data_IF_662325340515
#
_entry.id   IF_662325340515
#
_cell.length_a   1.000
_cell.length_b   1.000
_cell.length_c   1.000
_cell.angle_alpha   90.00
_cell.angle_beta   90.00
_cell.angle_gamma   90.00
#
_symmetry.space_group_name_H-M   'P 1'
#
loop_
_entity.id
_entity.type
_entity.pdbx_description
1 polymer ?
#
# COMPACT_ATOMS: atom_id res chain seq x y z
N UNK A 1 25.18 -1.89 -13.88
CA UNK A 1 26.75 -1.70 -14.10
C UNK A 1 26.96 -0.43 -12.99
N UNK A 2 27.99 -0.58 -12.29
CA UNK A 2 28.64 0.96 -11.62
C UNK A 2 29.46 1.21 -12.01
N UNK A 3 28.99 2.63 -12.37
CA UNK A 3 30.47 3.66 -12.51
C UNK A 3 31.09 3.87 -11.65
N UNK A 4 32.44 4.16 -11.28
CA UNK A 4 33.24 4.76 -10.41
C UNK A 4 33.61 6.17 -11.18
N UNK A 5 33.30 7.21 -10.66
CA UNK A 5 33.73 8.56 -11.44
C UNK A 5 34.70 9.12 -10.31
N UNK A 6 35.82 9.02 -10.82
CA UNK A 6 37.04 9.95 -9.54
C UNK A 6 37.13 11.41 -9.83
N UNK A 7 37.14 11.99 -8.60
CA UNK A 7 36.86 13.38 -8.59
C UNK A 7 37.85 13.93 -9.14
N UNK A 8 37.64 14.78 -10.44
CA UNK A 8 37.91 16.50 -10.59
C UNK A 8 36.94 17.18 -11.37
N UNK A 9 37.15 18.50 -10.33
CA UNK A 9 36.49 19.63 -11.09
C UNK A 9 36.06 20.29 -12.58
N UNK A 10 34.99 19.30 -13.39
CA UNK A 10 34.87 19.50 -14.07
C UNK A 10 32.69 19.05 -13.75
N UNK A 11 31.88 19.75 -14.44
CA UNK A 11 30.83 19.65 -14.56
C UNK A 11 30.42 18.03 -14.78
N UNK A 12 30.48 16.84 -14.05
CA UNK A 12 30.30 15.69 -14.36
C UNK A 12 28.98 15.28 -15.31
N UNK A 13 28.71 15.06 -16.82
CA UNK A 13 27.73 15.14 -17.26
C UNK A 13 28.16 13.61 -17.30
N UNK A 14 27.11 12.51 -16.98
CA UNK A 14 26.98 11.28 -17.23
C UNK A 14 26.23 11.02 -18.12
N UNK A 15 26.78 10.50 -19.54
CA UNK A 15 26.22 10.31 -20.91
C UNK A 15 25.53 8.70 -20.34
N UNK A 16 24.06 8.37 -20.18
CA UNK A 16 23.52 6.98 -20.20
C UNK A 16 22.94 7.01 -21.64
N UNK A 17 23.56 5.71 -22.23
CA UNK A 17 22.81 4.71 -23.23
C UNK A 17 21.54 4.18 -22.47
N UNK A 18 20.22 4.82 -22.88
CA UNK A 18 19.32 4.79 -22.60
C UNK A 18 18.30 3.87 -23.40
N UNK A 19 18.55 3.66 -24.41
CA UNK A 19 17.41 2.98 -25.10
C UNK A 19 16.21 1.90 -24.83
N UNK A 20 16.43 1.70 -23.23
CA UNK A 20 15.66 1.02 -22.28
C UNK A 20 15.74 0.62 -21.30
N UNK A 21 16.07 2.21 -20.69
CA UNK A 21 15.73 2.63 -19.20
C UNK A 21 14.54 3.11 -18.73
N UNK A 22 14.04 1.84 -17.71
CA UNK A 22 12.71 3.07 -17.13
C UNK A 22 13.22 3.56 -15.48
N UNK A 23 13.99 3.62 -15.07
CA UNK A 23 14.45 3.90 -13.31
C UNK A 23 16.32 4.30 -14.14
N UNK A 24 16.79 5.31 -13.41
CA UNK A 24 17.81 6.17 -12.88
C UNK A 24 17.68 6.62 -11.58
N UNK A 25 18.88 6.01 -10.76
CA UNK A 25 18.66 6.33 -9.23
C UNK A 25 19.61 6.07 -8.86
N UNK A 26 20.63 7.36 -7.83
CA UNK A 26 21.56 7.19 -7.53
C UNK A 26 21.64 8.33 -6.14
N UNK A 27 23.06 9.05 -5.24
CA UNK A 27 23.18 9.81 -4.70
C UNK A 27 24.01 10.73 -5.49
N UNK A 28 23.40 12.04 -4.72
CA UNK A 28 24.18 13.67 -5.27
C UNK A 28 24.55 13.76 -3.81
N UNK A 29 25.42 14.93 -3.50
CA UNK A 29 25.83 16.06 -2.76
C UNK A 29 26.22 17.22 -2.73
N UNK A 30 26.08 18.04 -2.01
CA UNK A 30 26.11 19.46 -2.07
C UNK A 30 26.74 19.77 -0.66
N UNK A 31 28.19 20.33 -0.68
CA UNK A 31 28.48 20.77 0.83
C UNK A 31 28.02 21.82 1.54
N UNK A 32 26.70 22.34 1.15
CA UNK A 32 25.61 23.25 1.53
C UNK A 32 24.66 22.90 2.41
N UNK A 33 24.62 21.78 2.13
CA UNK A 33 23.03 20.69 3.60
C UNK A 33 21.89 21.59 2.89
N UNK A 34 21.26 21.77 1.60
CA UNK A 34 20.57 22.48 1.26
C UNK A 34 19.49 21.20 0.61
N UNK A 35 18.11 21.48 0.24
CA UNK A 35 17.59 20.61 -0.72
C UNK A 35 17.77 20.58 -1.67
N UNK A 36 18.33 19.65 -2.25
CA UNK A 36 18.98 19.24 -3.40
C UNK A 36 18.32 18.95 -5.06
N UNK A 37 18.53 19.65 -5.65
CA UNK A 37 17.63 19.57 -7.17
C UNK A 37 18.73 19.23 -8.68
N UNK A 38 18.17 18.06 -9.09
CA UNK A 38 18.75 17.93 -10.19
C UNK A 38 17.60 18.21 -11.61
N UNK A 39 18.11 19.07 -12.62
CA UNK A 39 18.07 19.39 -13.82
C UNK A 39 18.22 17.92 -14.63
N UNK A 40 17.15 17.03 -14.91
CA UNK A 40 16.97 16.00 -15.88
C UNK A 40 16.99 16.37 -17.54
N UNK A 41 18.20 16.22 -18.01
CA UNK A 41 17.96 16.76 -19.36
C UNK A 41 18.35 14.89 -20.34
N UNK A 42 16.82 15.64 -21.23
CA UNK A 42 17.04 13.93 -22.35
C UNK A 42 17.03 14.66 -23.78
N UNK A 43 18.41 14.15 -24.41
CA UNK A 43 18.46 14.48 -25.63
C UNK A 43 18.94 16.29 -25.89
N UNK A 44 19.40 16.57 -24.56
CA UNK A 44 20.04 18.03 -24.75
C UNK A 44 18.73 18.94 -24.26
N UNK A 45 17.51 18.27 -24.15
CA UNK A 45 16.15 19.11 -23.48
C UNK A 45 16.39 19.53 -22.59
N UNK A 46 16.37 20.07 -20.92
CA UNK A 46 15.39 19.79 -19.79
C UNK A 46 14.66 19.64 -20.09
N UNK A 47 14.20 18.50 -19.30
CA UNK A 47 13.03 17.59 -19.24
C UNK A 47 12.12 18.30 -17.68
N UNK A 48 13.33 17.74 -16.74
CA UNK A 48 12.26 17.61 -15.44
C UNK A 48 13.26 18.21 -14.51
N UNK A 49 12.56 18.59 -13.34
CA UNK A 49 13.57 18.70 -12.41
C UNK A 49 13.22 17.86 -10.72
N UNK A 50 14.16 17.24 -10.74
CA UNK A 50 14.36 15.90 -9.97
C UNK A 50 14.52 16.14 -8.33
N UNK A 51 14.11 16.41 -7.55
CA UNK A 51 14.10 16.36 -5.80
C UNK A 51 15.15 15.41 -5.63
N UNK A 52 16.07 15.18 -4.82
CA UNK A 52 17.29 14.91 -4.18
C UNK A 52 16.88 14.64 -2.60
N UNK A 53 15.49 13.45 -2.20
CA UNK A 53 15.25 13.37 -1.24
C UNK A 53 14.75 12.04 -0.39
N UNK A 54 15.27 11.29 -1.33
CA UNK A 54 15.87 9.95 -1.15
C UNK A 54 16.76 9.83 0.15
N UNK A 55 16.71 9.08 1.48
CA UNK A 55 17.72 9.04 2.50
C UNK A 55 17.81 7.58 2.58
N UNK A 56 19.25 7.23 2.88
CA UNK A 56 19.70 5.39 2.52
C UNK A 56 19.45 5.44 4.61
N UNK A 57 19.81 4.44 4.75
CA UNK A 57 19.31 3.53 6.11
C UNK A 57 20.62 4.00 7.04
N UNK A 58 21.86 4.38 6.43
CA UNK A 58 23.09 4.93 7.16
C UNK A 58 22.79 6.41 7.54
N UNK A 59 21.56 6.90 6.90
CA UNK A 59 21.90 8.88 7.23
C UNK A 59 22.31 9.19 6.68
N UNK A 60 22.62 9.17 5.19
CA UNK A 60 23.09 9.74 4.35
C UNK A 60 21.33 10.33 3.47
N UNK A 61 21.59 11.60 3.40
CA UNK A 61 20.23 12.45 2.64
C UNK A 61 20.88 12.53 0.90
N UNK A 62 20.15 13.03 0.36
CA UNK A 62 20.17 13.31 -1.11
C UNK A 62 20.10 12.10 -2.54
N UNK A 63 19.77 11.13 -1.72
CA UNK A 63 19.00 10.48 -3.25
C UNK A 63 18.06 10.49 -4.17
N UNK A 64 18.60 10.15 -5.86
CA UNK A 64 17.52 10.99 -6.28
C UNK A 64 17.00 9.62 -7.24
N UNK A 65 16.21 9.92 -7.82
CA UNK A 65 15.19 8.97 -8.70
C UNK A 65 14.48 9.27 -10.09
N UNK A 66 14.82 9.36 -11.13
CA UNK A 66 14.61 9.85 -12.40
C UNK A 66 13.71 8.67 -13.10
N UNK A 67 12.97 8.74 -13.90
CA UNK A 67 12.14 8.27 -14.81
C UNK A 67 12.14 8.63 -16.31
N UNK A 68 13.24 8.43 -17.08
CA UNK A 68 13.81 9.21 -18.42
C UNK A 68 12.13 8.51 -19.51
N UNK A 69 11.53 7.55 -19.03
CA UNK A 69 10.83 6.98 -20.04
C UNK A 69 9.99 8.21 -21.00
N UNK A 70 9.34 8.81 -20.18
CA UNK A 70 8.23 10.27 -20.68
C UNK A 70 8.68 10.86 -21.94
N UNK A 71 9.96 11.19 -21.36
CA UNK A 71 10.97 12.11 -22.49
C UNK A 71 12.02 10.75 -23.30
N UNK A 72 11.68 10.11 -23.78
CA UNK A 72 12.64 9.06 -24.49
C UNK A 72 12.26 9.06 -26.13
N UNK A 73 12.77 9.54 -27.29
CA UNK A 73 12.59 9.43 -28.57
C UNK A 73 13.04 8.11 -29.01
N UNK A 74 12.28 8.01 -30.48
CA UNK A 74 12.55 6.90 -30.91
C UNK A 74 13.88 7.05 -31.64
N UNK A 75 15.09 6.07 -31.33
CA UNK A 75 16.02 5.68 -31.14
C UNK A 75 17.13 5.97 -29.86
N UNK A 76 18.85 6.29 -29.99
CA UNK A 76 19.15 6.37 -29.23
C UNK A 76 19.31 7.87 -28.13
N UNK A 77 19.31 7.44 -26.95
CA UNK A 77 18.95 9.05 -26.43
C UNK A 77 19.98 9.17 -25.13
N UNK A 78 20.49 10.27 -24.93
CA UNK A 78 21.12 11.22 -23.96
C UNK A 78 20.41 11.02 -22.87
N UNK A 79 20.92 11.21 -21.50
CA UNK A 79 20.39 11.85 -20.39
C UNK A 79 21.37 11.80 -19.39
N UNK A 80 21.25 13.14 -19.00
CA UNK A 80 22.07 13.93 -18.43
C UNK A 80 21.54 14.61 -16.94
N UNK A 81 21.67 14.14 -15.84
CA UNK A 81 21.50 14.45 -14.38
C UNK A 81 22.58 16.38 -14.24
N UNK A 82 22.05 17.19 -14.10
CA UNK A 82 23.16 18.20 -13.78
C UNK A 82 22.49 19.13 -12.32
N UNK A 83 23.34 19.47 -11.43
CA UNK A 83 22.91 20.03 -10.65
C UNK A 83 22.51 21.55 -10.86
N UNK A 84 21.15 21.56 -10.09
CA UNK A 84 20.58 23.24 -9.82
C UNK A 84 21.88 24.31 -9.18
N UNK A 85 23.37 23.80 -9.52
CA UNK A 85 24.13 24.97 -8.28
C UNK A 85 25.46 24.73 -9.03
N UNK A 86 26.35 25.13 -8.47
CA UNK A 86 28.02 24.65 -8.61
C UNK A 86 28.32 23.77 -7.31
N UNK A 87 28.53 22.65 -7.90
CA UNK A 87 29.70 21.50 -7.03
C UNK A 87 29.25 20.54 -6.69
N UNK A 88 28.54 19.63 -7.58
CA UNK A 88 28.10 18.36 -7.45
C UNK A 88 28.78 17.02 -7.99
N UNK A 89 29.56 15.91 -6.54
CA UNK A 89 29.89 14.82 -7.37
C UNK A 89 28.68 13.65 -6.90
N UNK A 90 28.48 12.96 -8.48
CA UNK A 90 27.72 11.81 -8.53
C UNK A 90 28.40 10.44 -8.41
N UNK A 91 28.45 9.89 -6.99
CA UNK A 91 29.44 8.76 -7.13
C UNK A 91 29.00 7.55 -7.15
N UNK A 92 27.26 7.41 -7.89
CA UNK A 92 26.90 5.66 -8.28
C UNK A 92 25.51 6.46 -8.88
N UNK A 93 25.32 6.10 -10.08
CA UNK A 93 23.90 5.19 -10.73
C UNK A 93 23.58 4.07 -11.55
N UNK A 94 22.75 3.80 -10.88
CA UNK A 94 22.34 2.07 -11.11
C UNK A 94 21.34 2.22 -12.22
N UNK A 95 21.21 1.50 -13.22
CA UNK A 95 20.09 1.57 -14.39
C UNK A 95 19.41 0.37 -13.38
N UNK A 96 18.10 0.04 -13.31
CA UNK A 96 17.55 -0.92 -13.30
C UNK A 96 16.27 -1.31 -14.47
N UNK A 97 16.54 -2.26 -15.72
CA UNK A 97 15.77 -2.17 -16.13
C UNK A 97 15.01 -3.40 -15.74
N UNK A 98 13.68 -2.68 -15.79
CA UNK A 98 12.03 -3.57 -15.42
C UNK A 98 11.83 -3.41 -16.96
N UNK A 99 11.54 -4.88 -17.66
CA UNK A 99 10.71 -4.99 -18.73
C UNK A 99 9.44 -4.64 -18.72
N UNK A 100 9.27 -3.53 -19.63
CA UNK A 100 8.18 -2.45 -19.02
C UNK A 100 6.86 -3.63 -19.23
N UNK A 101 5.91 -3.41 -18.12
CA UNK A 101 4.80 -4.31 -18.27
C UNK A 101 4.69 -5.39 -17.48
N UNK A 102 5.70 -5.92 -16.50
CA UNK A 102 5.28 -6.66 -16.00
C UNK A 102 4.94 -6.56 -14.52
N UNK A 103 3.57 -6.94 -14.71
CA UNK A 103 2.80 -6.83 -13.13
C UNK A 103 3.44 -7.66 -11.98
N UNK A 104 4.82 -7.92 -12.34
CA UNK A 104 4.91 -9.16 -10.74
C UNK A 104 6.49 -8.90 -10.83
N UNK A 105 7.06 -8.68 -9.90
CA UNK A 105 8.27 -9.02 -9.73
C UNK A 105 8.83 -9.95 -9.19
N UNK A 106 9.80 -10.68 -9.03
CA UNK A 106 10.65 -11.76 -8.88
C UNK A 106 11.89 -11.56 -7.66
N UNK A 107 11.47 -11.52 -6.55
CA UNK A 107 12.40 -11.30 -5.42
C UNK A 107 13.11 -12.84 -4.78
N UNK A 108 13.67 -12.58 -4.07
CA UNK A 108 14.59 -13.62 -3.25
C UNK A 108 13.87 -14.74 -3.09
N UNK A 109 14.57 -16.32 -2.72
CA UNK A 109 13.83 -17.01 -2.43
C UNK A 109 12.51 -17.60 -3.12
N UNK A 110 12.55 -16.85 -4.45
CA UNK A 110 11.31 -17.57 -5.75
C UNK A 110 9.71 -16.37 -5.04
N UNK A 111 10.11 -15.42 -4.01
CA UNK A 111 8.74 -14.42 -3.52
C UNK A 111 8.47 -13.90 -4.82
N UNK A 112 7.07 -14.09 -5.47
CA UNK A 112 6.71 -13.08 -5.92
C UNK A 112 6.07 -11.14 -5.12
N UNK A 113 6.06 -10.61 -5.84
CA UNK A 113 6.08 -8.96 -5.36
C UNK A 113 4.94 -8.57 -6.53
N UNK A 114 4.05 -7.65 -6.33
CA UNK A 114 3.19 -6.62 -7.20
C UNK A 114 4.16 -6.01 -7.33
N UNK A 115 4.45 -5.60 -9.09
CA UNK A 115 4.81 -4.45 -9.29
C UNK A 115 3.85 -3.08 -9.77
N UNK A 116 3.06 -3.79 -10.38
CA UNK A 116 2.41 -2.96 -11.13
C UNK A 116 0.66 -3.77 -11.48
N UNK A 117 -0.38 -2.62 -11.69
CA UNK A 117 -1.39 -3.17 -11.94
C UNK A 117 -1.54 -1.93 -13.31
N UNK A 118 -2.59 -2.43 -14.35
CA UNK A 118 -3.05 -1.95 -15.54
C UNK A 118 -3.18 -0.16 -15.07
N UNK A 119 -4.18 -0.11 -13.88
CA UNK A 119 -4.53 1.12 -13.24
C UNK A 119 -3.31 2.17 -12.20
N UNK A 120 -2.55 1.03 -12.08
CA UNK A 120 -1.39 1.56 -10.83
C UNK A 120 0.32 1.34 -10.92
N UNK A 121 1.38 1.98 -10.82
CA UNK A 121 2.17 1.49 -11.17
C UNK A 121 2.99 1.60 -8.92
N UNK A 122 2.49 0.64 -8.56
CA UNK A 122 2.58 0.17 -6.98
C UNK A 122 4.00 0.67 -6.67
N UNK A 123 4.97 -0.72 -7.39
CA UNK A 123 6.56 -0.11 -7.30
C UNK A 123 6.77 1.47 -6.97
N UNK A 124 6.33 2.10 -8.13
CA UNK A 124 6.91 3.41 -7.91
C UNK A 124 6.53 4.34 -6.80
N UNK A 125 5.15 3.90 -6.10
CA UNK A 125 4.27 4.26 -5.08
C UNK A 125 5.19 4.40 -3.28
N UNK A 126 5.46 3.02 -3.90
CA UNK A 126 6.29 2.16 -2.49
C UNK A 126 8.06 2.85 -2.30
N UNK A 127 8.54 3.05 -3.35
CA UNK A 127 9.86 3.34 -3.52
C UNK A 127 9.80 4.71 -3.21
N UNK A 128 8.43 5.69 -3.33
CA UNK A 128 8.84 7.07 -3.17
C UNK A 128 8.68 8.26 -4.53
N UNK A 129 8.91 7.19 -5.50
CA UNK A 129 8.72 8.10 -6.80
C UNK A 129 7.55 8.63 -7.39
N UNK A 130 6.18 8.18 -6.69
CA UNK A 130 5.28 8.74 -6.98
C UNK A 130 4.13 9.34 -5.44
N UNK A 131 4.49 10.33 -4.93
CA UNK A 131 4.23 11.08 -3.45
C UNK A 131 2.39 11.29 -3.80
N UNK A 132 2.32 12.12 -2.74
CA UNK A 132 0.73 12.39 -1.88
C UNK A 132 1.06 13.93 -2.78
N UNK A 133 0.56 14.50 -3.45
CA UNK A 133 -0.08 15.35 -3.58
C UNK A 133 -0.78 16.65 -2.78
N UNK A 134 -0.51 17.84 -2.22
CA UNK A 134 -0.69 18.42 -1.46
C UNK A 134 -2.61 18.48 -1.61
N UNK A 135 -2.92 18.79 -2.29
CA UNK A 135 -4.40 18.32 -2.75
C UNK A 135 -4.99 17.27 -1.97
N UNK A 136 -3.98 16.14 -2.24
CA UNK A 136 -4.80 14.72 -1.77
C UNK A 136 -4.59 14.74 0.11
N UNK A 137 -3.46 15.30 0.15
CA UNK A 137 -3.29 15.78 1.70
C UNK A 137 -4.54 16.04 2.56
N UNK A 138 -4.65 17.31 2.01
CA UNK A 138 -6.04 18.24 2.07
C UNK A 138 -7.66 17.37 2.34
N UNK A 139 -7.64 16.49 0.97
CA UNK A 139 -8.51 15.56 1.01
C UNK A 139 -8.76 14.54 2.09
N UNK A 140 -7.41 14.12 2.31
CA UNK A 140 -7.64 13.16 3.58
C UNK A 140 -7.47 13.66 5.15
N UNK A 141 -7.43 14.30 4.87
CA UNK A 141 -7.68 15.27 6.48
C UNK A 141 -9.34 15.36 6.42
N UNK A 142 -9.77 16.09 5.80
CA UNK A 142 -10.86 16.30 5.31
C UNK A 142 -11.95 14.74 5.74
N UNK A 143 -11.51 13.83 4.89
CA UNK A 143 -12.15 12.78 4.78
C UNK A 143 -12.95 12.17 5.95
N UNK A 144 -10.95 12.09 6.87
CA UNK A 144 -11.62 11.54 8.32
C UNK A 144 -11.94 12.42 9.41
N UNK A 145 -12.00 13.95 9.60
CA UNK A 145 -12.69 14.77 10.27
C UNK A 145 -14.20 14.47 10.19
N UNK A 146 -14.46 14.11 8.62
CA UNK A 146 -16.15 13.97 8.34
C UNK A 146 -16.34 12.64 8.87
N UNK A 147 -15.51 11.77 9.00
CA UNK A 147 -15.73 10.14 9.29
C UNK A 147 -15.96 9.95 10.74
N UNK A 148 -15.45 10.82 11.43
CA UNK A 148 -14.66 11.01 12.92
C UNK A 148 -15.81 11.36 13.40
N UNK A 149 -16.94 12.79 12.81
CA UNK A 149 -18.01 13.17 13.06
C UNK A 149 -18.89 12.42 12.67
N UNK A 150 -19.35 11.97 11.74
CA UNK A 150 -20.32 11.63 11.15
C UNK A 150 -20.50 10.18 11.99
N UNK A 151 -19.58 9.16 11.88
CA UNK A 151 -19.81 8.02 12.86
C UNK A 151 -20.12 8.17 13.93
N UNK A 152 -19.16 9.37 15.24
CA UNK A 152 -19.65 9.38 16.22
C UNK A 152 -20.99 10.50 16.50
N UNK A 153 -21.52 10.93 15.67
CA UNK A 153 -23.43 11.19 16.26
C UNK A 153 -24.41 10.02 15.49
N UNK A 154 -23.53 8.93 14.81
CA UNK A 154 -24.61 7.27 14.48
C UNK A 154 -24.20 6.81 16.04
N UNK A 155 -23.57 6.67 16.88
CA UNK A 155 -22.73 6.13 18.12
C UNK A 155 -21.85 4.91 17.18
N UNK A 156 -21.62 4.95 16.20
CA UNK A 156 -20.84 3.87 16.09
C UNK A 156 -19.14 3.98 16.07
N UNK A 157 -18.36 3.22 16.41
CA UNK A 157 -16.71 3.82 16.78
C UNK A 157 -15.99 2.97 15.65
N UNK A 158 -15.76 4.61 15.04
CA UNK A 158 -14.92 4.54 13.40
C UNK A 158 -13.62 4.47 14.18
N UNK A 159 -13.01 2.88 13.43
CA UNK A 159 -11.36 2.29 13.53
C UNK A 159 -11.00 2.24 11.97
N UNK A 160 -9.82 2.97 12.22
CA UNK A 160 -8.77 2.83 10.82
C UNK A 160 -7.35 2.15 10.47
N UNK A 161 -7.13 1.50 10.21
CA UNK A 161 -5.57 0.78 10.42
C UNK A 161 -5.74 0.51 8.65
N UNK A 162 -4.40 0.88 8.28
CA UNK A 162 -3.85 0.41 7.19
C UNK A 162 -3.32 -0.68 7.27
N UNK A 163 -4.08 -1.57 5.91
CA UNK A 163 -3.14 -3.09 5.98
C UNK A 163 -1.69 -3.28 4.81
N UNK A 164 -0.69 -2.86 5.31
CA UNK A 164 0.97 -3.05 4.62
C UNK A 164 0.74 -4.21 3.71
N UNK A 165 1.20 -3.83 2.38
CA UNK A 165 1.99 -4.31 1.28
C UNK A 165 2.77 -5.29 1.68
N UNK A 166 3.03 -6.67 1.20
CA UNK A 166 3.78 -7.92 0.88
C UNK A 166 5.46 -7.10 0.94
N UNK A 167 5.71 -6.18 -0.14
CA UNK A 167 6.90 -5.39 -0.26
C UNK A 167 7.31 -4.53 0.91
N UNK A 168 6.24 -3.86 1.82
CA UNK A 168 7.16 -3.05 2.72
C UNK A 168 7.36 -4.07 3.75
N UNK A 169 6.30 -4.98 4.02
CA UNK A 169 6.71 -5.98 5.05
C UNK A 169 8.15 -7.26 4.69
N UNK A 170 8.41 -7.12 3.62
CA UNK A 170 9.32 -8.24 3.47
C UNK A 170 10.20 -7.59 2.50
N UNK A 171 10.38 -6.25 2.98
CA UNK A 171 11.34 -5.60 1.75
C UNK A 171 12.94 -6.15 1.68
N UNK A 172 13.26 -6.99 3.03
CA UNK A 172 14.70 -8.12 2.98
C UNK A 172 14.75 -8.84 1.66
N UNK A 173 13.19 -9.31 1.22
CA UNK A 173 13.15 -10.60 -0.11
C UNK A 173 13.04 -9.64 -1.05
N UNK A 174 12.75 -8.65 -1.41
CA UNK A 174 13.02 -7.54 -2.54
C UNK A 174 14.24 -7.88 -3.37
N UNK A 175 14.29 -7.91 -4.74
CA UNK A 175 15.69 -7.46 -5.34
C UNK A 175 16.74 -6.28 -5.17
N UNK A 176 17.75 -6.54 -4.76
CA UNK A 176 18.58 -6.20 -4.91
C UNK A 176 18.59 -4.67 -5.64
N UNK A 177 18.52 -3.27 -4.57
CA UNK A 177 18.74 -2.03 -5.30
C UNK A 177 17.33 -1.28 -5.08
N UNK A 178 16.41 -1.89 -4.78
CA UNK A 178 14.46 -2.07 -4.30
C UNK A 178 14.91 -1.39 -2.74
N UNK A 179 14.36 -0.06 -2.72
CA UNK A 179 14.25 -0.03 -0.88
C UNK A 179 12.77 1.11 -0.95
N UNK A 180 11.89 0.24 0.20
CA UNK A 180 10.56 1.12 0.76
C UNK A 180 11.01 2.50 1.08
N UNK A 181 10.17 3.46 0.93
CA UNK A 181 10.31 4.90 1.16
C UNK A 181 9.84 4.56 1.85
N UNK A 182 10.33 5.92 3.18
CA UNK A 182 9.56 6.60 4.25
C UNK A 182 8.61 7.00 3.93
N UNK A 183 8.56 7.91 2.63
CA UNK A 183 7.85 9.12 2.17
C UNK A 183 6.54 8.65 1.18
N UNK A 184 5.95 7.24 1.12
CA UNK A 184 5.19 6.77 0.02
C UNK A 184 4.12 7.06 1.11
N UNK A 185 2.65 7.08 0.25
CA UNK A 185 1.78 7.51 -0.17
C UNK A 185 0.83 6.67 1.50
N UNK A 186 0.96 5.26 1.69
CA UNK A 186 0.31 5.19 2.73
C UNK A 186 0.98 5.93 4.17
N UNK A 187 2.47 5.91 4.25
CA UNK A 187 3.14 6.75 5.53
C UNK A 187 2.69 8.18 5.71
N UNK A 188 2.34 8.43 4.61
CA UNK A 188 1.89 9.72 4.80
C UNK A 188 0.44 9.67 4.93
N UNK A 189 -0.91 9.07 4.91
CA UNK A 189 -2.07 8.81 5.10
C UNK A 189 -1.92 8.36 6.68
N UNK A 190 -0.94 7.69 7.08
CA UNK A 190 -1.01 7.06 8.12
C UNK A 190 -0.24 8.32 9.06
N UNK A 191 0.62 9.19 8.75
CA UNK A 191 0.73 10.38 9.85
C UNK A 191 -0.87 11.57 9.78
N UNK A 192 -1.07 11.64 8.56
CA UNK A 192 -2.64 12.32 8.65
C UNK A 192 -3.79 11.64 9.48
N UNK A 193 -4.09 10.12 9.37
CA UNK A 193 -4.94 9.25 10.40
C UNK A 193 -4.25 9.40 11.79
N UNK A 194 -2.98 9.69 12.33
CA UNK A 194 -2.65 9.96 13.77
C UNK A 194 -3.04 10.44 13.81
N UNK A 195 -2.93 12.07 13.39
CA UNK A 195 -3.21 13.39 14.05
C UNK A 195 -4.64 13.73 13.96
N UNK A 196 -5.76 13.33 13.29
CA UNK A 196 -7.16 13.39 12.38
C UNK A 196 -7.98 12.17 13.15
N UNK A 197 -7.90 11.70 13.27
CA UNK A 197 -8.16 9.77 14.71
C UNK A 197 -7.98 9.62 15.74
N UNK A 198 -6.51 10.50 16.06
CA UNK A 198 -5.91 10.08 17.55
C UNK A 198 -6.30 8.17 17.37
N UNK A 199 -6.72 8.26 18.42
CA UNK A 199 -7.05 6.63 19.11
C UNK A 199 -7.23 5.64 18.30
N UNK A 200 -8.32 6.56 17.53
CA UNK A 200 -8.81 5.86 16.11
C UNK A 200 -8.26 5.04 14.96
N UNK A 201 -7.21 5.77 14.78
CA UNK A 201 -6.29 4.82 14.46
C UNK A 201 -5.01 4.36 14.85
N UNK A 202 -5.34 2.86 14.60
CA UNK A 202 -4.53 1.64 14.48
C UNK A 202 -3.75 1.76 13.64
N UNK A 203 -2.49 1.64 14.80
CA UNK A 203 -1.19 1.39 13.61
C UNK A 203 -0.59 -0.04 14.00
N UNK A 204 -1.26 -1.30 13.29
CA UNK A 204 -0.82 -2.34 13.45
C UNK A 204 1.42 -2.40 13.48
N UNK A 205 1.61 -2.36 14.70
CA UNK A 205 3.48 -2.59 14.44
C UNK A 205 3.82 -4.37 14.34
N UNK A 206 2.76 -5.43 13.70
CA UNK A 206 3.25 -6.64 13.75
C UNK A 206 5.04 -6.74 13.39
N UNK A 207 5.64 -7.31 13.65
CA UNK A 207 6.70 -7.85 13.23
C UNK A 207 6.15 -9.18 12.61
N UNK A 208 6.02 -9.08 11.52
CA UNK A 208 5.59 -9.95 10.19
C UNK A 208 6.52 -10.95 10.62
N UNK A 209 6.26 -12.20 10.11
CA UNK A 209 7.60 -13.30 10.22
C UNK A 209 7.27 -13.70 8.36
N UNK A 210 8.28 -14.11 7.78
CA UNK A 210 8.47 -14.26 6.29
C UNK A 210 7.59 -15.52 5.69
N UNK A 211 7.29 -16.20 6.33
CA UNK A 211 6.27 -17.15 6.77
C UNK A 211 4.94 -16.62 6.44
N UNK A 212 3.95 -15.16 7.22
CA UNK A 212 3.18 -14.95 6.98
C UNK A 212 2.23 -13.95 6.10
N UNK A 213 3.40 -14.32 4.93
CA UNK A 213 2.91 -14.30 3.49
C UNK A 213 2.79 -15.57 2.51
N UNK A 214 1.86 -15.35 1.70
CA UNK A 214 2.11 -16.28 0.31
C UNK A 214 3.57 -16.32 -0.52
N UNK A 215 4.03 -16.88 -0.58
CA UNK A 215 5.51 -16.90 -1.62
C UNK A 215 4.94 -16.34 -3.02
N UNK A 216 4.04 -16.67 -3.49
CA UNK A 216 3.28 -16.50 -5.19
C UNK A 216 2.08 -15.59 -4.75
N UNK A 217 1.94 -15.08 -4.18
CA UNK A 217 0.53 -14.16 -3.70
C UNK A 217 1.00 -13.06 -3.21
N UNK A 218 0.13 -11.71 -3.61
CA UNK A 218 0.37 -10.35 -3.18
C UNK A 218 -0.67 -10.11 -1.72
N UNK A 219 -0.59 -11.26 -1.28
CA UNK A 219 -2.03 -11.38 -0.03
C UNK A 219 -1.04 -11.70 1.43
N UNK A 220 -1.29 -11.18 2.54
CA UNK A 220 -0.73 -12.06 3.74
C UNK A 220 -1.38 -13.73 3.68
N UNK A 221 -0.70 -14.82 3.89
CA UNK A 221 -1.77 -15.89 4.26
C UNK A 221 -2.57 -16.32 5.13
N UNK A 222 -3.11 -16.96 6.21
CA UNK A 222 -4.17 -17.08 6.79
C UNK A 222 -3.20 -16.86 8.25
N UNK A 223 -2.28 -17.46 8.11
CA UNK A 223 -1.19 -17.10 9.54
C UNK A 223 -1.15 -15.35 9.72
N UNK A 224 -0.64 -14.94 8.71
CA UNK A 224 -0.43 -13.57 8.50
C UNK A 224 -1.76 -12.59 8.79
N UNK A 225 -3.07 -12.90 8.41
CA UNK A 225 -3.93 -12.60 8.48
C UNK A 225 -4.45 -12.74 10.30
N UNK A 226 -4.44 -13.65 11.03
CA UNK A 226 -4.53 -14.01 12.11
C UNK A 226 -3.63 -13.29 13.20
N UNK A 227 -2.70 -13.04 12.82
CA UNK A 227 -1.91 -12.09 13.74
C UNK A 227 -1.89 -10.70 13.74
N UNK A 228 -2.15 -10.17 12.32
CA UNK A 228 -2.76 -9.15 12.22
C UNK A 228 -4.19 -8.88 12.68
N UNK A 229 -5.04 -9.63 12.47
CA UNK A 229 -6.64 -9.71 13.38
C UNK A 229 -6.33 -9.79 14.99
N UNK A 230 -5.26 -10.48 15.37
CA UNK A 230 -4.87 -10.39 17.19
C UNK A 230 -4.56 -8.94 17.29
N UNK A 231 -3.84 -8.38 16.75
CA UNK A 231 -3.25 -6.92 17.29
C UNK A 231 -3.92 -5.79 16.95
N UNK A 232 -4.91 -5.97 15.81
CA UNK A 232 -5.62 -5.11 15.21
C UNK A 232 -7.04 -5.06 16.76
N UNK A 233 -6.90 -5.90 17.12
CA UNK A 233 -8.64 -6.08 17.89
C UNK A 233 -8.07 -5.91 19.61
N UNK A 234 -6.58 -6.32 19.45
CA UNK A 234 -6.20 -6.58 21.05
C UNK A 234 -6.10 -4.76 20.98
N UNK A 235 -5.53 -4.27 20.33
CA UNK A 235 -5.11 -2.54 20.53
C UNK A 235 -6.45 -1.32 20.05
N UNK A 236 -7.52 -2.04 19.86
CA UNK A 236 -8.68 -1.91 19.60
C UNK A 236 -9.52 -1.84 20.96
N UNK A 237 -9.12 -2.53 22.06
CA UNK A 237 -9.09 -3.41 22.71
C UNK A 237 -11.01 -3.34 22.95
N UNK A 238 -11.09 -4.63 21.82
CA UNK A 238 -12.57 -5.30 21.53
C UNK A 238 -12.65 -6.47 22.43
N UNK A 239 -11.25 -6.74 22.59
CA UNK A 239 -11.26 -8.63 22.88
C UNK A 239 -9.97 -8.55 23.44
N UNK A 240 -9.86 -9.13 24.84
CA UNK A 240 -8.81 -9.60 24.97
C UNK A 240 -8.39 -10.88 24.87
N UNK A 241 -8.70 -11.64 24.29
CA UNK A 241 -8.51 -12.88 23.25
C UNK A 241 -9.11 -13.04 22.20
N UNK A 242 -8.48 -13.54 21.04
CA UNK A 242 -8.95 -13.57 19.63
C UNK A 242 -9.38 -15.16 19.61
N UNK A 243 -10.61 -15.69 19.19
CA UNK A 243 -11.10 -16.99 19.05
C UNK A 243 -10.38 -17.45 17.49
N UNK A 244 -9.30 -17.96 17.37
CA UNK A 244 -9.04 -18.42 15.59
C UNK A 244 -9.71 -19.84 15.22
N UNK A 245 -9.93 -19.28 13.59
CA UNK A 245 -10.35 -20.41 13.13
C UNK A 245 -10.01 -21.98 13.44
N UNK A 246 -10.14 -22.95 13.19
CA UNK A 246 -10.00 -24.07 12.84
C UNK A 246 -9.03 -24.30 11.84
N UNK A 247 -8.05 -24.88 11.23
CA UNK A 247 -6.68 -24.31 10.81
C UNK A 247 -7.17 -25.77 9.48
N UNK A 248 -7.66 -26.50 8.70
CA UNK A 248 -7.82 -27.81 8.69
C UNK A 248 -7.88 -28.49 7.62
N UNK A 249 -6.61 -27.46 6.28
CA UNK A 249 -6.09 -28.36 5.16
C UNK A 249 -5.19 -27.70 4.57
N UNK A 250 -4.53 -28.39 3.87
CA UNK A 250 -3.73 -27.92 3.34
C UNK A 250 -3.88 -28.39 1.92
N UNK A 251 -3.68 -27.37 1.04
CA UNK A 251 -4.11 -27.31 -0.66
C UNK A 251 -3.11 -26.51 -0.95
N UNK A 252 -2.94 -27.01 -2.85
CA UNK A 252 -2.06 -26.55 -3.42
C UNK A 252 -3.67 -25.13 -4.14
N UNK A 253 -2.44 -24.19 -3.61
CA UNK A 253 -2.98 -22.59 -4.01
C UNK A 253 -2.30 -22.16 -5.28
N UNK A 254 -2.69 -21.35 -6.03
CA UNK A 254 -2.60 -20.72 -7.38
C UNK A 254 -2.50 -19.10 -6.79
N UNK A 255 -1.73 -18.35 -6.27
CA UNK A 255 -1.94 -16.79 -6.28
C UNK A 255 -2.00 -16.21 -7.01
N UNK A 256 -2.63 -14.84 -6.72
CA UNK A 256 -2.57 -13.39 -8.02
C UNK A 256 -1.61 -13.74 -9.13
N UNK A 257 -0.37 -13.62 -8.30
CA UNK A 257 0.95 -13.18 -8.72
C UNK A 257 1.53 -14.50 -9.41
N UNK A 258 1.37 -15.72 -9.33
CA UNK A 258 1.69 -16.93 -10.12
C UNK A 258 0.82 -16.79 -11.40
N UNK A 259 -0.33 -16.84 -10.97
CA UNK A 259 -1.56 -16.68 -12.18
C UNK A 259 -0.55 -15.48 -13.14
N UNK A 260 -0.56 -13.98 -12.81
CA UNK A 260 0.11 -13.43 -13.80
C UNK A 260 1.51 -13.55 -14.49
N UNK A 261 2.03 -14.41 -13.22
CA UNK A 261 3.52 -14.57 -14.07
C UNK A 261 3.77 -16.04 -14.49
N UNK A 262 2.52 -17.04 -14.72
CA UNK A 262 2.74 -18.31 -15.04
C UNK A 262 3.94 -19.05 -14.50
N UNK A 263 3.79 -19.06 -12.99
CA UNK A 263 4.46 -19.50 -11.95
C UNK A 263 3.62 -20.94 -11.82
N UNK A 264 4.20 -21.87 -11.16
CA UNK A 264 3.54 -23.04 -10.33
C UNK A 264 2.40 -22.67 -9.24
N UNK A 265 1.69 -23.38 -9.02
CA UNK A 265 0.95 -23.43 -7.41
C UNK A 265 1.88 -23.55 -6.50
N UNK A 266 1.41 -23.09 -4.97
CA UNK A 266 2.15 -22.86 -3.84
C UNK A 266 1.73 -23.85 -3.00
N UNK A 267 2.16 -24.72 -2.25
CA UNK A 267 1.00 -25.33 -1.20
C UNK A 267 1.03 -24.75 0.04
N UNK A 268 -0.30 -24.36 0.51
CA UNK A 268 -0.65 -23.65 1.30
C UNK A 268 -1.57 -24.09 2.40
N UNK A 269 -1.25 -23.63 3.73
CA UNK A 269 -2.29 -23.98 4.64
C UNK A 269 -3.57 -23.35 4.65
N UNK A 270 -4.91 -23.28 4.05
CA UNK A 270 -5.90 -22.26 4.53
C UNK A 270 -6.67 -22.84 5.67
N UNK A 271 -7.19 -21.57 6.40
CA UNK A 271 -8.45 -21.55 7.36
C UNK A 271 -9.69 -22.11 6.42
N UNK A 272 -10.60 -22.43 7.18
CA UNK A 272 -11.81 -22.83 6.49
C UNK A 272 -12.39 -22.01 7.55
N UNK A 273 -13.62 -21.72 7.41
CA UNK A 273 -14.96 -21.16 7.97
C UNK A 273 -15.51 -22.49 8.84
N UNK A 274 -15.38 -22.02 10.36
CA UNK A 274 -16.46 -23.30 10.69
C UNK A 274 -17.59 -23.17 10.57
N UNK A 275 -18.69 -23.56 9.76
CA UNK A 275 -19.95 -23.34 9.09
C UNK A 275 -20.58 -23.47 10.63
N UNK A 276 -20.56 -24.39 11.87
CA UNK A 276 -21.53 -24.27 13.12
C UNK A 276 -20.71 -23.41 13.77
N UNK A 277 -19.82 -22.11 14.02
CA UNK A 277 -19.39 -20.87 14.72
C UNK A 277 -20.25 -19.91 14.21
N UNK A 278 -20.94 -19.88 12.53
CA UNK A 278 -21.50 -18.40 12.29
C UNK A 278 -22.07 -18.86 11.18
N UNK A 279 -23.20 -18.70 10.51
CA UNK A 279 -24.02 -18.34 9.90
C UNK A 279 -23.88 -17.48 8.87
N UNK A 280 -23.49 -17.54 7.68
CA UNK A 280 -23.80 -16.38 6.21
C UNK A 280 -25.01 -16.15 5.96
N UNK A 281 -25.46 -14.93 6.44
CA UNK A 281 -27.02 -13.90 6.25
C UNK A 281 -27.05 -13.74 5.00
N UNK A 282 -25.94 -13.46 4.08
CA UNK A 282 -26.23 -12.63 3.15
C UNK A 282 -24.20 -12.72 2.33
N UNK A 283 -24.50 -13.08 0.90
CA UNK A 283 -23.89 -13.02 -0.08
C UNK A 283 -23.93 -12.59 -1.09
N UNK A 284 -23.97 -11.01 -1.49
CA UNK A 284 -24.51 -10.37 -2.57
C UNK A 284 -23.52 -9.42 -2.60
N UNK A 285 -24.26 -8.58 -4.09
CA UNK A 285 -23.74 -7.59 -4.57
C UNK A 285 -24.05 -6.04 -4.31
N UNK A 286 -23.71 -5.23 -3.41
CA UNK A 286 -24.52 -4.21 -3.16
C UNK A 286 -23.30 -2.85 -4.15
N UNK A 287 -24.47 -2.16 -5.25
CA UNK A 287 -23.49 -0.98 -6.14
C UNK A 287 -22.16 -1.78 -6.82
N UNK A 288 -22.17 -3.07 -7.18
CA UNK A 288 -21.53 -3.93 -7.81
C UNK A 288 -20.64 -4.25 -7.14
N UNK A 289 -20.85 -4.63 -6.09
CA UNK A 289 -19.34 -5.01 -4.92
C UNK A 289 -19.64 -5.81 -4.02
N UNK A 290 -18.89 -6.86 -3.84
CA UNK A 290 -19.19 -7.71 -2.94
C UNK A 290 -19.50 -7.15 -1.37
N UNK A 291 -20.70 -7.73 -0.91
CA UNK A 291 -21.37 -7.31 0.48
C UNK A 291 -21.69 -8.96 0.97
N UNK A 292 -21.09 -9.24 2.14
CA UNK A 292 -21.37 -10.22 3.09
C UNK A 292 -21.84 -10.02 4.40
N UNK A 293 -22.54 -10.62 4.99
CA UNK A 293 -23.27 -10.72 6.60
C UNK A 293 -23.10 -11.95 6.61
N UNK A 294 -22.93 -12.12 8.48
CA UNK A 294 -22.89 -13.69 9.16
C UNK A 294 -23.52 -12.77 10.60
N UNK A 295 -24.18 -14.02 11.20
CA UNK A 295 -24.47 -14.07 12.29
C UNK A 295 -23.71 -15.73 12.86
N UNK A 296 -22.76 -14.79 14.03
CA UNK A 296 -22.47 -16.21 15.21
C UNK A 296 -22.76 -16.26 16.87
N UNK A 297 -23.91 -16.90 16.82
CA UNK A 297 -24.77 -17.20 18.37
C UNK A 297 -23.54 -17.16 19.29
N UNK A 298 -22.27 -17.42 19.02
CA UNK A 298 -21.36 -17.74 20.12
C UNK A 298 -20.56 -16.50 20.09
N UNK A 299 -20.52 -15.61 19.44
CA UNK A 299 -19.42 -14.64 19.07
C UNK A 299 -20.24 -13.21 20.20
N UNK A 300 -19.09 -12.39 20.99
CA UNK A 300 -19.82 -11.17 21.93
C UNK A 300 -20.80 -10.51 20.83
N UNK A 301 -21.39 -10.13 21.84
CA UNK A 301 -22.64 -9.52 21.74
C UNK A 301 -22.91 -7.85 20.88
N UNK A 302 -21.62 -7.90 20.11
CA UNK A 302 -20.99 -6.44 18.54
C UNK A 302 -21.42 -6.83 17.65
N UNK A 303 -22.20 -6.03 17.35
CA UNK A 303 -22.09 -5.93 15.32
C UNK A 303 -20.89 -4.68 14.82
N UNK A 304 -19.86 -6.19 14.14
CA UNK A 304 -19.36 -5.16 13.48
C UNK A 304 -19.12 -5.18 11.92
N UNK A 305 -18.61 -3.98 11.29
CA UNK A 305 -18.51 -3.35 10.17
C UNK A 305 -17.07 -3.09 9.67
N UNK A 306 -17.10 -3.98 8.39
CA UNK A 306 -15.64 -3.53 7.60
C UNK A 306 -15.63 -3.81 6.67
N UNK A 307 -15.41 -2.76 5.41
CA UNK A 307 -14.92 -1.95 4.75
C UNK A 307 -13.28 -2.06 4.65
N UNK A 308 -13.04 -2.55 3.39
CA UNK A 308 -11.83 -2.93 2.49
C UNK A 308 -11.43 -3.54 1.72
N UNK A 309 -10.21 -4.22 0.96
CA UNK A 309 -9.99 -4.88 -0.49
C UNK A 309 -9.92 -6.03 0.21
N UNK A 310 -9.27 -7.17 -1.14
CA UNK A 310 -9.33 -8.27 -0.97
C UNK A 310 -8.17 -8.86 0.63
N UNK A 311 -7.18 -7.72 1.11
CA UNK A 311 -7.14 -8.09 2.11
C UNK A 311 -7.41 -8.28 3.23
N UNK A 312 -8.61 -7.20 3.46
CA UNK A 312 -9.16 -7.56 4.55
C UNK A 312 -10.30 -8.39 4.43
N UNK A 313 -10.53 -8.82 3.38
CA UNK A 313 -11.58 -10.05 2.58
C UNK A 313 -11.23 -11.47 3.62
N UNK A 314 -9.63 -11.50 3.39
CA UNK A 314 -8.87 -12.37 3.99
C UNK A 314 -9.26 -12.21 6.12
N UNK A 315 -9.23 -10.95 6.48
CA UNK A 315 -10.07 -11.01 7.68
C UNK A 315 -11.43 -11.37 8.02
N UNK A 316 -12.13 -11.31 7.17
CA UNK A 316 -13.71 -11.47 7.17
C UNK A 316 -13.76 -12.85 8.51
N UNK A 317 -12.93 -14.46 8.32
CA UNK A 317 -13.31 -15.21 9.28
C UNK A 317 -13.18 -15.11 10.42
N UNK A 318 -12.24 -14.32 10.53
CA UNK A 318 -11.45 -13.62 11.90
C UNK A 318 -12.70 -13.13 12.41
N UNK A 319 -13.40 -12.08 11.67
CA UNK A 319 -14.55 -10.84 12.06
C UNK A 319 -16.04 -11.86 12.59
N UNK A 320 -15.87 -12.67 11.60
CA UNK A 320 -17.53 -13.68 11.88
C UNK A 320 -17.22 -14.52 12.89
N UNK A 321 -15.65 -15.38 13.43
CA UNK A 321 -15.84 -15.71 14.05
C UNK A 321 -16.20 -15.16 15.87
N UNK A 322 -15.60 -14.33 15.88
CA UNK A 322 -15.50 -13.18 16.96
C UNK A 322 -17.08 -12.47 17.51
N UNK A 323 -17.53 -12.10 16.60
CA UNK A 323 -18.09 -11.09 16.87
C UNK A 323 -19.97 -11.53 16.25
N UNK A 324 -20.84 -11.28 17.13
CA UNK A 324 -22.55 -11.67 17.08
C UNK A 324 -22.70 -11.64 15.85
N UNK A 325 -22.62 -10.19 14.74
CA UNK A 325 -23.08 -9.82 13.42
C UNK A 325 -21.40 -9.27 12.95
N UNK A 326 -21.81 -9.42 11.62
CA UNK A 326 -20.58 -9.14 10.79
C UNK A 326 -20.99 -8.58 9.68
N UNK A 327 -20.60 -7.66 8.91
CA UNK A 327 -20.82 -7.37 7.53
C UNK A 327 -19.45 -7.33 6.87
N UNK A 328 -19.06 -7.22 5.66
CA UNK A 328 -17.91 -7.30 4.92
C UNK A 328 -18.09 -6.33 3.79
N UNK A 329 -17.98 -5.18 3.50
CA UNK A 329 -17.89 -4.43 2.48
C UNK A 329 -16.97 -4.59 1.36
N UNK A 330 -16.58 -4.83 0.36
CA UNK A 330 -15.54 -4.56 -0.52
C UNK A 330 -15.34 -3.68 -1.18
N UNK A 331 -14.75 -2.68 -0.49
CA UNK A 331 -14.70 -1.18 -1.15
C UNK A 331 -13.48 -0.52 -0.72
N UNK A 332 -12.67 0.15 -1.37
CA UNK A 332 -12.00 1.30 -0.83
C UNK A 332 -12.68 2.39 -0.20
N UNK A 333 -13.66 2.69 -0.22
CA UNK A 333 -15.00 3.74 -0.03
C UNK A 333 -15.70 3.30 1.02
N UNK A 334 -16.04 3.96 1.64
CA UNK A 334 -16.81 3.96 2.94
C UNK A 334 -18.15 4.03 2.40
N UNK A 335 -19.56 3.42 2.18
CA UNK A 335 -20.97 3.54 1.51
C UNK A 335 -21.51 3.54 3.00
N UNK A 336 -21.37 5.12 3.30
CA UNK A 336 -22.49 5.48 4.39
C UNK A 336 -23.71 5.09 4.53
N UNK A 337 -24.51 4.26 3.32
CA UNK A 337 -26.26 4.41 3.43
C UNK A 337 -26.34 2.66 3.49
N UNK A 338 -25.38 1.96 3.55
CA UNK A 338 -24.66 0.48 4.11
C UNK A 338 -24.51 0.58 5.75
N UNK A 339 -23.45 1.43 6.15
CA UNK A 339 -23.44 1.53 7.16
C UNK A 339 -24.72 2.16 8.13
N UNK A 340 -25.27 2.83 7.59
CA UNK A 340 -26.80 3.16 8.32
C UNK A 340 -28.17 2.05 8.41
N UNK A 341 -27.63 1.79 7.17
CA UNK A 341 -29.21 0.18 7.36
C UNK A 341 -28.69 -0.92 8.08
N UNK A 342 -26.97 -0.84 8.38
CA UNK A 342 -26.39 -2.23 9.08
C UNK A 342 -26.26 -1.68 10.42
N UNK A 343 -26.31 -0.44 10.67
CA UNK A 343 -26.14 0.21 11.80
C UNK A 343 -24.87 -0.60 13.16
N UNK A 344 -23.63 -0.60 12.75
CA UNK A 344 -22.69 -1.32 13.57
C UNK A 344 -22.48 -0.75 14.67
N UNK A 345 -22.09 -1.40 16.01
CA UNK A 345 -21.79 -1.04 17.07
C UNK A 345 -19.90 -0.15 16.85
N UNK A 346 -19.24 -1.13 15.62
CA UNK A 346 -17.95 -0.69 15.47
C UNK A 346 -18.09 -0.63 14.11
N UNK A 347 -17.10 0.26 13.53
CA UNK A 347 -16.35 0.02 12.05
C UNK A 347 -15.56 -0.32 11.76
N UNK A 348 -14.89 -1.01 11.38
CA UNK A 348 -13.54 -1.07 11.01
C UNK A 348 -13.27 -0.67 9.27
N UNK A 349 -12.27 0.10 8.89
CA UNK A 349 -12.13 0.87 7.51
C UNK A 349 -10.43 0.50 7.36
N UNK A 350 -10.14 -0.51 6.59
CA UNK A 350 -8.91 -1.53 6.14
C UNK A 350 -8.48 -1.69 4.84
N UNK A 351 -7.86 -0.55 4.23
CA UNK A 351 -7.65 -0.17 3.16
C UNK A 351 -6.21 -1.07 3.00
N UNK A 352 -5.80 -1.66 1.91
CA UNK A 352 -4.60 -1.91 1.78
C UNK A 352 -3.78 -0.92 1.36
N UNK A 353 -2.22 -0.63 2.01
CA UNK A 353 -1.15 0.72 1.56
C UNK A 353 -1.58 0.75 -0.26
N UNK A 354 -1.21 0.24 -0.73
CA UNK A 354 -1.71 -0.03 -2.35
C UNK A 354 -2.66 1.21 -3.16
N UNK A 355 -3.68 1.63 -2.15
CA UNK A 355 -4.99 1.96 -2.78
C UNK A 355 -4.83 3.78 -1.85
N UNK A 356 -3.86 3.62 -1.19
CA UNK A 356 -3.79 5.06 -0.51
C UNK A 356 -3.74 6.02 -1.82
N UNK A 357 -3.33 6.54 -2.86
CA UNK A 357 -2.85 7.40 -3.71
C UNK A 357 -4.38 8.05 -4.02
N UNK A 358 -5.66 7.46 -4.07
CA UNK A 358 -6.90 8.40 -3.95
C UNK A 358 -7.36 8.43 -3.05
N UNK A 359 -7.83 9.51 -2.33
CA UNK A 359 -8.85 9.80 -1.29
C UNK A 359 -10.35 8.90 -1.59
N UNK A 360 -10.99 8.10 -0.61
CA UNK A 360 -11.73 7.49 -1.10
C UNK A 360 -13.29 8.08 -1.04
N UNK A 361 -14.03 8.35 -2.47
CA UNK A 361 -15.38 9.22 -2.21
C UNK A 361 -16.51 8.66 -1.22
N UNK A 362 -16.27 8.75 -0.06
CA UNK A 362 -17.77 8.47 1.04
C UNK A 362 -18.47 9.56 0.43
N UNK A 363 -18.92 10.46 -0.95
CA UNK A 363 -20.40 11.18 -0.79
C UNK A 363 -20.46 11.09 -2.37
N UNK A 364 -20.54 9.10 -1.99
CA UNK A 364 -22.19 8.55 -2.63
C UNK A 364 -23.49 8.82 -1.58
N UNK A 365 -23.83 10.10 -1.87
CA UNK A 365 -25.08 9.95 -1.01
C UNK A 365 -25.76 11.41 -0.03
N UNK A 366 -24.93 12.44 0.32
CA UNK A 366 -25.38 13.28 0.70
C UNK A 366 -26.42 14.49 -0.23
N UNK A 367 -26.13 13.92 -1.70
CA UNK A 367 -26.52 14.59 -2.69
C UNK A 367 -28.46 14.21 -2.65
N UNK A 368 -28.64 13.26 -1.87
CA UNK A 368 -30.45 13.20 -1.40
C UNK A 368 -30.93 13.68 -0.08
N UNK A 369 -30.61 15.20 0.61
CA UNK A 369 -31.22 15.94 1.21
C UNK A 369 -31.27 16.99 0.67
N UNK A 370 -30.59 17.87 -0.59
CA UNK A 370 -31.03 19.29 -1.52
C UNK A 370 -32.16 19.00 -1.86
N UNK A 371 -32.96 17.75 -2.72
CA UNK A 371 -34.15 17.60 -3.23
C UNK A 371 -35.10 17.06 -2.38
N UNK A 372 -35.03 17.57 -1.29
CA UNK A 372 -36.17 17.43 -0.45
C UNK A 372 -36.20 18.49 0.45
N UNK A 373 -36.33 19.44 0.16
CA UNK A 373 -36.67 20.72 0.96
C UNK A 373 -37.79 21.41 -0.09
#
# INVERSE_FOLDING_TARGET
MIFNLGSHDMAMSCAIDVANCDVIWGWASDAGGSPLYLDAIVNDVRRAIVPCDVVRSDGLSNGFVFHPKPFLETGVNSVVLRERGSGLTIYSAKLVRQEAGASVLLGKKNYLFLAATPDNNILQELIGQVGLGNFLVKKYQTAFRFRNLFFSAMRTKYLYSIIPDKSVVLEHLLPDGIRISRRRPAAIVGDIARTELGSKYINVDHSFDDNEYHVTDSHFNYTGASSYFTELIMKAHLLEHAIMPDVLTRENFVGDLAAAAGAPAETVTMAYYRPDLFEMTVDDLVNGTAFKKTRNIHGRYLKVGVVGTSSAALLFPFFAGNFRECFFHFSNTINVEVVMQENPDVLFHLPSERVLRSVPDDRILLKLRSDAQ
#
